data_IF_644875758974
#
_entry.id   IF_644875758974
#
_cell.length_a   1.000
_cell.length_b   1.000
_cell.length_c   1.000
_cell.angle_alpha   90.00
_cell.angle_beta   90.00
_cell.angle_gamma   90.00
#
_symmetry.space_group_name_H-M   'P 1'
#
loop_
_entity.id
_entity.type
_entity.pdbx_description
1 polymer ?
#
# COMPACT_ATOMS: atom_id res chain seq x y z
N UNK A 1 7.94 -61.86 -63.05
CA UNK A 1 8.40 -62.64 -61.79
C UNK A 1 8.56 -61.55 -60.82
N UNK A 2 7.37 -61.45 -60.42
CA UNK A 2 7.18 -60.17 -59.11
C UNK A 2 6.87 -60.85 -57.65
N UNK A 3 8.31 -61.19 -57.27
CA UNK A 3 8.13 -61.85 -55.48
C UNK A 3 7.58 -60.47 -54.85
N UNK A 4 6.32 -60.61 -54.54
CA UNK A 4 5.35 -60.09 -53.14
C UNK A 4 5.95 -60.50 -52.15
N UNK A 5 7.27 -59.77 -51.28
CA UNK A 5 7.28 -59.79 -49.98
C UNK A 5 6.58 -59.41 -48.83
N UNK A 6 5.02 -60.25 -48.81
CA UNK A 6 3.83 -60.26 -47.89
C UNK A 6 4.94 -60.56 -46.41
N UNK A 7 5.31 -59.50 -45.73
CA UNK A 7 5.77 -59.73 -44.29
C UNK A 7 4.28 -59.60 -43.18
N UNK A 8 3.73 -60.73 -43.24
CA UNK A 8 2.57 -60.67 -41.95
C UNK A 8 3.65 -60.48 -40.74
N UNK A 9 3.58 -58.99 -40.47
CA UNK A 9 4.20 -59.09 -39.08
C UNK A 9 3.06 -59.04 -37.43
N UNK A 10 3.46 -60.69 -37.60
CA UNK A 10 2.74 -61.50 -36.07
C UNK A 10 3.51 -60.56 -35.11
N UNK A 11 2.27 -59.55 -34.43
CA UNK A 11 2.32 -59.08 -33.28
C UNK A 11 1.97 -60.20 -32.13
N UNK A 12 3.36 -60.38 -31.50
CA UNK A 12 3.31 -60.76 -30.31
C UNK A 12 2.80 -60.13 -29.09
N UNK A 13 1.77 -60.54 -28.92
CA UNK A 13 0.97 -60.14 -27.80
C UNK A 13 1.63 -61.04 -26.80
N UNK A 14 2.62 -60.56 -25.92
CA UNK A 14 3.01 -60.91 -24.66
C UNK A 14 1.92 -60.94 -23.77
N UNK A 15 1.65 -62.27 -23.20
CA UNK A 15 0.11 -62.47 -22.30
C UNK A 15 0.04 -61.70 -20.86
N UNK A 16 0.61 -60.69 -20.84
CA UNK A 16 0.93 -60.05 -19.64
C UNK A 16 0.02 -58.81 -19.38
N UNK A 17 -1.25 -58.91 -19.65
CA UNK A 17 -2.93 -57.91 -19.94
C UNK A 17 -2.64 -57.07 -18.67
N UNK A 18 -2.76 -58.32 -17.44
CA UNK A 18 -2.78 -57.81 -15.98
C UNK A 18 -1.93 -57.02 -15.64
N UNK A 19 -0.43 -56.82 -16.30
CA UNK A 19 0.34 -56.02 -15.78
C UNK A 19 0.62 -55.10 -16.48
N UNK A 20 -0.04 -54.58 -17.65
CA UNK A 20 -0.43 -53.23 -18.64
C UNK A 20 -1.60 -52.72 -17.72
N UNK A 21 -2.74 -53.37 -17.30
CA UNK A 21 -3.30 -52.98 -16.57
C UNK A 21 -3.62 -51.96 -15.76
N UNK A 22 -2.45 -53.12 -14.47
CA UNK A 22 -1.48 -52.33 -13.25
C UNK A 22 -0.83 -50.89 -13.62
N UNK A 23 -0.07 -51.21 -14.64
CA UNK A 23 0.55 -50.24 -15.08
C UNK A 23 -0.16 -48.71 -15.28
N UNK A 24 -0.88 -49.23 -16.25
CA UNK A 24 -1.95 -48.20 -16.42
C UNK A 24 -2.70 -47.13 -15.19
N UNK A 25 -3.25 -48.59 -14.23
CA UNK A 25 -3.44 -47.32 -13.27
C UNK A 25 -2.48 -46.85 -12.45
N UNK A 26 -1.48 -47.48 -11.99
CA UNK A 26 -0.78 -46.42 -11.64
C UNK A 26 0.11 -45.42 -11.93
N UNK A 27 -0.40 -45.41 -13.19
CA UNK A 27 0.20 -43.89 -14.06
C UNK A 27 -1.00 -42.80 -14.16
N UNK A 28 -2.05 -43.54 -14.07
CA UNK A 28 -3.82 -42.43 -14.08
C UNK A 28 -3.40 -42.30 -12.72
N UNK A 29 -3.24 -42.83 -11.63
CA UNK A 29 -3.15 -42.43 -9.93
C UNK A 29 -2.13 -41.70 -10.11
N UNK A 30 -0.74 -41.20 -10.66
CA UNK A 30 0.22 -40.16 -10.42
C UNK A 30 -0.21 -39.65 -11.27
N UNK A 31 -0.93 -39.40 -12.50
CA UNK A 31 -1.27 -38.23 -12.92
C UNK A 31 -2.48 -37.61 -12.17
N UNK A 32 -3.70 -38.03 -11.40
CA UNK A 32 -4.57 -37.53 -10.90
C UNK A 32 -3.45 -37.19 -9.50
N UNK A 33 -2.73 -37.22 -9.19
CA UNK A 33 -1.78 -37.10 -8.07
C UNK A 33 -1.19 -35.70 -8.27
N UNK A 34 -0.60 -35.61 -9.47
CA UNK A 34 -0.26 -34.25 -10.33
C UNK A 34 -1.00 -33.17 -10.47
N UNK A 35 -2.04 -33.55 -10.91
CA UNK A 35 -3.43 -32.91 -11.32
C UNK A 35 -3.62 -32.00 -9.75
N UNK A 36 -4.13 -32.69 -9.09
CA UNK A 36 -4.40 -32.30 -7.44
C UNK A 36 -3.08 -31.15 -6.90
N UNK A 37 -1.83 -31.59 -7.34
CA UNK A 37 -0.59 -30.69 -6.71
C UNK A 37 -0.53 -29.36 -7.73
N UNK A 38 -1.00 -29.31 -9.17
CA UNK A 38 -0.85 -28.39 -9.81
C UNK A 38 -1.91 -27.45 -9.59
N UNK A 39 -3.43 -27.94 -9.09
CA UNK A 39 -4.29 -27.16 -8.51
C UNK A 39 -4.38 -26.23 -7.01
N UNK A 40 -3.71 -27.20 -6.49
CA UNK A 40 -3.31 -26.67 -5.16
C UNK A 40 -2.07 -25.34 -5.45
N UNK A 41 -1.54 -25.26 -6.39
CA UNK A 41 -0.56 -24.61 -6.54
C UNK A 41 -1.21 -23.58 -7.42
N UNK A 42 -1.62 -23.59 -8.34
CA UNK A 42 -2.49 -22.66 -8.90
C UNK A 42 -3.56 -21.75 -8.16
N UNK A 43 -3.89 -22.31 -7.09
CA UNK A 43 -4.42 -21.88 -6.01
C UNK A 43 -3.70 -20.73 -5.36
N UNK A 44 -2.96 -21.61 -4.58
CA UNK A 44 -1.85 -20.51 -3.89
C UNK A 44 -0.91 -19.43 -4.66
N UNK A 45 -1.08 -19.57 -5.99
CA UNK A 45 -1.06 -18.36 -6.60
C UNK A 45 -1.28 -17.41 -6.79
N UNK A 46 -2.98 -17.49 -6.86
CA UNK A 46 -3.87 -16.64 -7.06
C UNK A 46 -4.19 -15.79 -5.76
N UNK A 47 -3.71 -16.96 -4.49
CA UNK A 47 -4.15 -16.17 -3.06
C UNK A 47 -2.93 -15.10 -2.71
N UNK A 48 -1.40 -15.41 -3.49
CA UNK A 48 -0.45 -14.99 -3.28
C UNK A 48 -0.74 -13.31 -4.49
N UNK A 49 -1.12 -13.44 -5.42
CA UNK A 49 -1.54 -12.13 -6.26
C UNK A 49 -2.49 -11.49 -5.64
N UNK A 50 -3.64 -12.07 -4.97
CA UNK A 50 -4.32 -11.22 -3.89
C UNK A 50 -4.19 -10.57 -2.75
N UNK A 51 -2.77 -11.10 -2.06
CA UNK A 51 -2.74 -10.63 -1.42
C UNK A 51 -1.32 -9.30 -1.55
N UNK A 52 -0.81 -9.41 -2.39
CA UNK A 52 -0.08 -8.35 -3.13
C UNK A 52 -0.97 -7.20 -3.63
N UNK A 53 -1.68 -7.34 -4.54
CA UNK A 53 -2.77 -6.30 -4.44
C UNK A 53 -3.17 -5.63 -2.86
N UNK A 54 -3.26 -6.81 -2.05
CA UNK A 54 -3.71 -5.87 -1.08
C UNK A 54 -3.03 -5.37 -0.47
N UNK A 55 -1.70 -5.52 -0.09
CA UNK A 55 -0.60 -4.67 -0.02
C UNK A 55 -0.65 -3.43 -0.66
N UNK A 56 -0.57 -3.63 -1.73
CA UNK A 56 0.03 -2.27 -2.77
C UNK A 56 -0.98 -1.20 -2.45
N UNK A 57 -2.43 -1.77 -2.28
CA UNK A 57 -3.84 -0.50 -1.68
C UNK A 57 -3.25 -0.24 -0.45
N UNK A 58 -2.75 -0.87 0.43
CA UNK A 58 -2.81 -0.35 1.76
C UNK A 58 -1.12 0.46 1.90
N UNK A 59 -0.32 0.37 1.07
CA UNK A 59 1.03 0.98 1.23
C UNK A 59 0.26 2.50 0.42
N UNK A 60 -0.88 2.76 -0.86
CA UNK A 60 -1.20 3.79 -1.31
C UNK A 60 -1.85 4.74 -0.17
N UNK A 61 -2.76 3.70 0.53
CA UNK A 61 -3.35 4.54 1.31
C UNK A 61 -2.26 4.69 2.69
N UNK A 62 -1.74 4.24 2.79
CA UNK A 62 -0.55 5.07 3.88
C UNK A 62 -0.14 5.76 3.80
N UNK A 63 0.46 6.47 1.75
CA UNK A 63 1.05 7.33 1.65
C UNK A 63 0.23 8.66 1.43
N UNK A 64 -1.32 8.15 1.06
CA UNK A 64 -2.23 9.45 1.29
C UNK A 64 -2.18 9.68 2.90
N UNK A 65 -2.41 9.13 3.81
CA UNK A 65 -2.66 9.19 5.47
C UNK A 65 -1.36 10.66 5.61
N UNK A 66 0.05 9.80 5.36
CA UNK A 66 1.01 10.91 5.42
C UNK A 66 0.66 11.90 4.66
N UNK A 67 0.63 11.64 3.81
CA UNK A 67 0.04 13.38 3.05
C UNK A 67 -0.91 14.12 3.69
N UNK A 68 -1.73 13.62 4.27
CA UNK A 68 -3.05 14.74 5.47
C UNK A 68 -2.22 14.77 6.41
N UNK A 69 -1.70 14.13 7.26
CA UNK A 69 -0.65 14.69 8.53
C UNK A 69 -0.11 15.71 8.14
N UNK A 70 0.81 15.29 6.83
CA UNK A 70 1.58 16.83 6.90
C UNK A 70 0.98 18.25 6.40
N UNK A 71 -0.26 18.08 5.87
CA UNK A 71 -0.94 19.20 5.75
C UNK A 71 -1.58 19.72 7.10
N UNK A 72 -2.04 18.44 7.63
CA UNK A 72 -2.89 18.98 8.92
C UNK A 72 -1.73 19.38 10.17
N UNK A 73 -0.52 19.29 9.71
CA UNK A 73 0.81 19.62 10.98
C UNK A 73 0.85 20.97 10.40
N UNK A 74 0.94 21.34 8.93
CA UNK A 74 1.49 22.78 8.41
C UNK A 74 -0.09 23.33 8.91
N UNK A 75 -1.13 23.08 8.71
CA UNK A 75 -1.63 24.25 9.24
C UNK A 75 -2.24 24.41 11.29
N UNK A 76 -1.62 23.45 11.67
CA UNK A 76 -1.85 23.10 13.31
C UNK A 76 -0.24 24.47 13.62
N UNK A 77 1.03 24.34 12.71
CA UNK A 77 1.79 25.32 13.32
C UNK A 77 1.09 26.47 12.28
N UNK A 78 0.50 27.05 11.28
CA UNK A 78 0.08 28.20 10.67
C UNK A 78 -0.89 28.66 11.61
N UNK A 79 -2.42 27.91 12.79
CA UNK A 79 -2.38 28.24 13.91
C UNK A 79 -2.02 28.75 14.63
N UNK A 80 -0.71 28.44 15.56
CA UNK A 80 0.14 28.19 16.66
C UNK A 80 0.54 29.87 16.34
N UNK A 81 1.39 30.05 15.20
CA UNK A 81 2.07 31.73 14.94
C UNK A 81 0.65 32.68 14.69
N UNK A 82 -0.78 32.18 14.29
CA UNK A 82 -1.84 33.12 14.05
C UNK A 82 -2.27 33.12 15.81
N UNK A 83 -2.03 32.80 16.71
CA UNK A 83 -2.27 32.54 17.89
C UNK A 83 -1.41 33.30 19.12
N UNK A 84 -0.03 33.40 18.70
CA UNK A 84 0.96 34.32 18.85
C UNK A 84 1.03 35.81 18.56
N UNK A 85 0.42 36.00 17.53
CA UNK A 85 0.08 36.89 17.04
C UNK A 85 -0.96 38.01 17.27
N UNK A 86 -1.87 37.24 17.93
CA UNK A 86 -2.62 37.57 18.50
C UNK A 86 -2.82 37.76 20.23
N UNK A 87 -1.25 37.56 20.79
CA UNK A 87 -1.08 37.79 21.84
C UNK A 87 -1.75 36.38 22.52
N UNK A 88 -2.15 35.50 22.29
CA UNK A 88 -2.68 34.41 22.53
C UNK A 88 -1.39 33.71 22.78
N UNK A 89 -1.03 32.52 24.06
CA UNK A 89 -0.08 31.31 23.78
C UNK A 89 -1.06 30.70 23.74
N UNK A 90 -0.43 29.90 22.73
CA UNK A 90 -1.21 28.28 21.91
C UNK A 90 -0.74 27.01 22.86
N UNK A 91 0.03 27.08 23.92
CA UNK A 91 0.30 25.94 24.74
C UNK A 91 -0.22 26.28 26.03
N UNK A 92 -1.04 27.47 26.42
CA UNK A 92 -1.73 27.62 27.49
C UNK A 92 -3.01 26.90 27.86
N UNK A 93 -3.48 26.47 28.91
CA UNK A 93 -4.60 25.26 28.84
C UNK A 93 -5.59 25.94 28.91
N UNK A 94 -5.61 27.50 28.98
CA UNK A 94 -6.64 27.94 29.30
C UNK A 94 -6.08 29.36 28.45
N UNK A 95 -7.60 30.25 27.59
CA UNK A 95 -7.20 30.73 27.28
C UNK A 95 -6.89 32.51 27.36
N UNK A 96 -5.67 32.70 27.40
CA UNK A 96 -5.23 34.02 28.16
C UNK A 96 -4.64 34.77 26.98
N UNK A 97 -5.22 36.00 27.10
CA UNK A 97 -4.80 37.21 26.03
C UNK A 97 -4.05 38.07 26.78
N UNK A 98 -2.65 38.34 26.48
CA UNK A 98 -1.78 39.16 26.48
C UNK A 98 -1.72 40.39 25.48
N UNK A 99 -2.91 41.47 26.47
CA UNK A 99 -3.16 42.73 26.04
C UNK A 99 -1.51 44.15 25.69
N UNK A 100 -0.30 43.36 26.32
CA UNK A 100 0.58 44.03 25.82
C UNK A 100 0.94 44.12 24.32
N UNK A 101 0.65 43.52 23.43
CA UNK A 101 0.63 44.08 22.03
C UNK A 101 -0.15 44.87 21.52
N UNK A 102 -1.54 45.23 22.14
CA UNK A 102 -1.69 46.32 21.84
C UNK A 102 -1.48 48.27 22.48
N UNK A 103 -1.11 47.90 23.10
CA UNK A 103 0.17 48.86 24.30
C UNK A 103 1.55 49.07 23.15
N UNK A 104 1.75 48.28 22.58
CA UNK A 104 2.86 48.25 21.57
C UNK A 104 2.94 49.62 20.92
N UNK A 105 1.65 49.35 20.07
CA UNK A 105 1.47 50.39 19.06
C UNK A 105 0.87 51.85 18.87
N UNK A 106 0.38 51.69 20.29
CA UNK A 106 -0.51 52.90 20.93
C UNK A 106 0.66 53.84 21.37
N UNK A 107 1.62 53.37 22.15
CA UNK A 107 3.30 53.56 22.61
C UNK A 107 4.13 54.61 21.77
N UNK A 108 4.03 54.15 20.22
CA UNK A 108 4.82 54.61 19.47
C UNK A 108 4.40 55.53 18.38
N UNK A 109 2.47 55.85 19.15
CA UNK A 109 1.94 56.98 18.09
C UNK A 109 1.91 58.39 18.68
N UNK A 110 1.95 57.76 20.01
CA UNK A 110 2.15 59.15 21.12
C UNK A 110 3.75 59.73 21.36
N UNK A 111 4.52 58.83 20.95
CA UNK A 111 6.34 59.59 20.80
C UNK A 111 6.69 60.31 19.78
N UNK A 112 5.31 59.77 18.02
CA UNK A 112 5.55 61.10 17.49
C UNK A 112 4.66 62.48 17.36
N UNK A 113 3.66 62.07 17.97
CA UNK A 113 2.40 63.34 18.27
C UNK A 113 3.82 64.45 19.02
N UNK A 114 4.39 63.80 20.18
CA UNK A 114 4.72 64.87 21.08
C UNK A 114 6.46 65.42 20.63
N UNK A 115 6.78 64.41 19.75
CA UNK A 115 8.08 65.13 19.24
C UNK A 115 8.45 65.98 17.60
N UNK A 116 6.41 66.33 17.78
CA UNK A 116 6.22 67.19 16.05
C UNK A 116 5.60 68.00 16.59
N UNK A 117 5.09 68.41 18.13
CA UNK A 117 4.29 69.50 18.71
C UNK A 117 5.85 70.29 19.48
N UNK A 118 7.15 69.93 19.90
CA UNK A 118 8.53 70.44 20.34
C UNK A 118 9.38 71.41 19.75
N UNK A 119 8.89 71.42 18.08
CA UNK A 119 9.64 72.53 17.30
C UNK A 119 8.59 73.35 16.82
N UNK A 120 8.25 74.49 17.83
CA UNK A 120 7.58 75.91 17.13
C UNK A 120 7.92 76.34 18.57
#
# INVERSE_FOLDING_TARGET
MSEVLEKDGEIEVSSDVDNLSYGYKELKDRIDELILTLDAETRLAKEVYALELEIENKAYRLKELLRDIEKATKHYESLKLFLERLGIDPFAQRLTFDNRFLLQDASLHEIEAVNNQSEF
#
